data_IF_695395053306
#
_entry.id   IF_695395053306
#
_cell.length_a   1.000
_cell.length_b   1.000
_cell.length_c   1.000
_cell.angle_alpha   90.00
_cell.angle_beta   90.00
_cell.angle_gamma   90.00
#
_symmetry.space_group_name_H-M   'P 1'
#
loop_
_entity.id
_entity.type
_entity.pdbx_description
1 polymer ?
#
# COMPACT_ATOMS: atom_id res chain seq x y z
N UNK A 1 -0.57 -7.81 9.45
CA UNK A 1 -1.69 -6.28 8.20
C UNK A 1 -2.49 -6.20 8.94
N UNK A 2 -2.18 -4.93 8.75
CA UNK A 2 -3.67 -3.37 9.28
C UNK A 2 -3.72 -2.54 8.42
N UNK A 3 -5.06 -2.09 8.20
CA UNK A 3 -5.04 -0.77 7.55
C UNK A 3 -4.57 0.19 7.79
N UNK A 4 -3.84 1.43 6.95
CA UNK A 4 -3.56 2.77 7.29
C UNK A 4 -3.81 3.49 5.86
N UNK A 5 -4.15 4.57 6.36
CA UNK A 5 -4.29 5.98 5.43
C UNK A 5 -3.15 6.59 5.47
N UNK A 6 -2.79 7.26 4.31
CA UNK A 6 -1.46 7.38 3.62
C UNK A 6 -2.12 8.90 3.49
N UNK A 7 -1.69 10.23 3.78
CA UNK A 7 -2.29 11.27 3.25
C UNK A 7 -1.31 11.53 1.52
N UNK A 8 -2.05 12.13 0.53
CA UNK A 8 -1.72 11.88 -0.89
C UNK A 8 -2.35 13.64 -1.19
N UNK A 9 -1.40 14.14 -2.51
CA UNK A 9 -1.58 15.58 -2.66
C UNK A 9 -3.00 15.34 -3.16
N UNK A 10 -3.87 14.45 -3.46
CA UNK A 10 -5.04 14.40 -4.16
C UNK A 10 -6.55 13.48 -2.83
N UNK A 11 -5.64 13.49 -2.08
CA UNK A 11 -6.18 13.34 -0.68
C UNK A 11 -5.78 12.30 0.14
N UNK A 12 -6.45 11.73 0.62
CA UNK A 12 -5.89 10.40 1.55
C UNK A 12 -6.34 8.72 0.72
N UNK A 13 -4.92 8.34 0.87
CA UNK A 13 -4.34 6.69 0.29
C UNK A 13 -4.87 5.73 1.22
N UNK A 14 -5.60 4.78 0.76
CA UNK A 14 -6.43 3.29 1.54
C UNK A 14 -4.87 2.22 1.25
N UNK A 15 -4.28 1.64 2.54
CA UNK A 15 -3.06 0.87 1.68
C UNK A 15 -3.07 -0.01 3.26
N UNK A 16 -2.36 -1.71 2.45
CA UNK A 16 -2.12 -2.54 3.87
C UNK A 16 -0.85 -2.28 4.11
N UNK A 17 -0.19 -2.25 5.48
CA UNK A 17 0.70 -2.23 6.46
C UNK A 17 0.94 -4.10 6.64
N UNK A 18 2.07 -4.22 6.34
CA UNK A 18 3.10 -5.44 7.23
C UNK A 18 4.59 -5.13 7.53
N UNK A 19 4.67 -4.85 8.77
CA UNK A 19 6.02 -4.58 9.49
C UNK A 19 6.44 -5.82 9.07
N UNK A 20 8.14 -5.93 8.88
CA UNK A 20 8.66 -6.94 9.12
C UNK A 20 9.21 -6.73 10.50
N UNK A 21 9.39 -8.07 11.41
CA UNK A 21 10.15 -8.11 12.68
C UNK A 21 11.52 -7.75 12.47
N UNK A 22 12.19 -8.15 12.08
CA UNK A 22 13.67 -7.78 11.47
C UNK A 22 13.99 -6.34 11.27
N UNK A 23 14.76 -6.12 12.44
CA UNK A 23 15.37 -4.18 12.03
C UNK A 23 16.02 -4.01 11.27
N UNK A 24 15.49 -2.95 10.49
CA UNK A 24 16.63 -2.34 9.02
C UNK A 24 16.33 -3.77 7.75
N UNK A 25 14.67 -4.37 8.07
CA UNK A 25 14.58 -5.47 6.76
C UNK A 25 13.95 -4.34 5.69
N UNK A 26 14.48 -4.69 4.47
CA UNK A 26 13.71 -3.60 3.65
C UNK A 26 12.59 -3.63 3.05
N UNK A 27 12.20 -2.81 2.65
CA UNK A 27 10.31 -1.63 2.63
C UNK A 27 10.64 -2.56 0.90
N UNK A 28 9.41 -2.97 0.85
CA UNK A 28 8.37 -2.86 -0.54
C UNK A 28 7.36 -2.18 -0.80
N UNK A 29 7.00 -1.49 -1.99
CA UNK A 29 5.76 -1.05 -2.20
C UNK A 29 4.90 -2.08 -3.32
N UNK A 30 4.19 -2.46 -3.12
CA UNK A 30 2.98 -3.54 -4.08
C UNK A 30 1.91 -2.60 -4.71
N UNK A 31 1.88 -2.52 -6.29
CA UNK A 31 1.03 -1.58 -6.66
C UNK A 31 0.09 -2.14 -7.74
N UNK A 32 -1.61 -2.32 -6.87
CA UNK A 32 -2.71 -3.37 -8.26
C UNK A 32 -2.53 -2.51 -9.61
N UNK A 33 -2.96 -3.36 -10.50
CA UNK A 33 -2.94 -3.36 -12.07
C UNK A 33 -4.11 -2.10 -12.49
N UNK A 34 -4.24 -1.65 -13.31
CA UNK A 34 -4.79 -0.33 -13.72
C UNK A 34 -6.83 -0.81 -13.34
N UNK A 35 -7.39 -0.25 -12.91
CA UNK A 35 -9.02 -0.75 -13.01
C UNK A 35 -9.66 -1.50 -14.18
N UNK A 36 -9.25 -0.48 -15.00
CA UNK A 36 -10.04 -0.80 -16.52
C UNK A 36 -9.06 -1.85 -17.46
N UNK A 37 -8.47 -2.55 -16.72
CA UNK A 37 -7.94 -3.53 -17.45
C UNK A 37 -8.17 -4.87 -16.42
N UNK A 38 -9.12 -5.06 -15.44
CA UNK A 38 -9.14 -5.65 -14.41
C UNK A 38 -8.81 -5.77 -13.08
N UNK A 39 -8.02 -4.37 -12.67
CA UNK A 39 -7.64 -4.23 -11.84
C UNK A 39 -8.73 -4.15 -10.78
N UNK A 40 -8.38 -4.37 -8.98
CA UNK A 40 -9.64 -4.47 -7.79
C UNK A 40 -9.33 -3.40 -7.35
N UNK A 41 -8.67 -1.89 -7.48
CA UNK A 41 -8.77 -0.71 -7.05
C UNK A 41 -9.08 0.37 -8.04
#
# INVERSE_FOLDING_TARGET
MVEVMINGPEGRLEARYHHAETPGAPVVLVLHPHPQHGGTM
#
